data_IF_629691026651
#
_entry.id   IF_629691026651
#
_cell.length_a   1.000
_cell.length_b   1.000
_cell.length_c   1.000
_cell.angle_alpha   90.00
_cell.angle_beta   90.00
_cell.angle_gamma   90.00
#
_symmetry.space_group_name_H-M   'P 1'
#
loop_
_entity.id
_entity.type
_entity.pdbx_description
1 polymer ?
#
# COMPACT_ATOMS: atom_id res chain seq x y z
N UNK A 1 54.57 38.87 32.46
CA UNK A 1 53.38 37.90 32.65
C UNK A 1 52.43 37.34 31.55
N UNK A 2 52.85 36.88 30.28
CA UNK A 2 52.16 35.33 30.42
C UNK A 2 50.56 35.77 30.87
N UNK A 3 49.40 35.04 29.45
CA UNK A 3 50.00 33.78 28.34
C UNK A 3 48.78 34.37 27.68
N UNK A 4 49.09 33.99 26.33
CA UNK A 4 48.83 32.53 25.41
C UNK A 4 47.33 32.44 25.34
N UNK A 5 46.59 33.08 24.02
CA UNK A 5 45.96 32.22 22.67
C UNK A 5 44.29 32.29 23.16
N UNK A 6 43.64 32.16 22.23
CA UNK A 6 43.83 31.46 20.55
C UNK A 6 42.79 31.81 20.05
N UNK A 7 42.97 32.14 18.48
CA UNK A 7 42.38 32.61 17.34
C UNK A 7 40.91 31.15 16.98
N UNK A 8 40.08 32.17 17.10
CA UNK A 8 39.20 31.09 16.46
C UNK A 8 39.18 30.82 15.17
N UNK A 9 39.40 29.60 14.77
CA UNK A 9 39.62 29.64 13.36
C UNK A 9 38.51 29.01 12.64
N UNK A 10 37.95 28.96 11.45
CA UNK A 10 36.64 28.64 10.85
C UNK A 10 37.39 27.95 9.93
N UNK A 11 37.35 26.33 10.39
CA UNK A 11 37.10 25.36 9.88
C UNK A 11 36.42 25.11 9.23
N UNK A 12 36.23 25.44 7.57
CA UNK A 12 35.03 24.69 6.70
C UNK A 12 35.11 23.30 6.90
N UNK A 13 34.07 22.50 7.33
CA UNK A 13 34.36 21.14 7.15
C UNK A 13 34.01 20.60 5.51
N UNK A 14 35.12 20.18 4.55
CA UNK A 14 34.96 19.80 3.84
C UNK A 14 34.08 18.63 3.83
N UNK A 15 32.79 18.37 3.10
CA UNK A 15 32.18 17.39 2.72
C UNK A 15 32.54 17.04 1.64
N UNK A 16 33.35 15.78 2.14
CA UNK A 16 34.04 14.53 1.47
C UNK A 16 32.74 13.66 0.62
N UNK A 17 32.40 14.21 -0.79
CA UNK A 17 31.38 13.98 -0.98
C UNK A 17 32.07 12.11 -1.74
N UNK A 18 31.30 11.23 -0.95
CA UNK A 18 31.30 10.00 -1.64
C UNK A 18 30.38 9.72 -2.73
N UNK A 19 31.15 10.11 -3.63
CA UNK A 19 29.68 9.55 -4.58
C UNK A 19 30.00 8.15 -4.67
N UNK A 20 28.67 7.68 -4.32
CA UNK A 20 28.50 5.72 -4.28
C UNK A 20 28.10 5.91 -5.93
N UNK A 21 29.31 5.15 -6.19
CA UNK A 21 28.96 4.11 -7.17
C UNK A 21 27.69 3.26 -7.42
N UNK A 22 26.84 2.92 -8.44
CA UNK A 22 26.28 1.78 -8.21
C UNK A 22 26.45 0.74 -7.75
N UNK A 23 25.47 0.31 -6.47
CA UNK A 23 26.27 -0.45 -5.53
C UNK A 23 25.90 -2.20 -6.63
N UNK A 24 26.58 -2.81 -6.71
CA UNK A 24 27.04 -4.22 -7.39
C UNK A 24 25.18 -4.56 -6.96
N UNK A 25 24.95 -5.64 -8.31
CA UNK A 25 23.36 -6.02 -8.04
C UNK A 25 23.51 -7.10 -6.81
N UNK A 26 22.08 -6.81 -5.71
CA UNK A 26 22.54 -8.08 -4.66
C UNK A 26 22.37 -9.69 -5.06
N UNK A 27 23.33 -10.21 -4.76
CA UNK A 27 23.61 -11.72 -4.66
C UNK A 27 22.36 -12.27 -4.28
N UNK A 28 20.45 -12.12 -5.07
CA UNK A 28 19.81 -12.35 -3.92
C UNK A 28 19.56 -13.56 -4.86
N UNK A 29 20.12 -14.95 -4.58
CA UNK A 29 19.24 -16.37 -4.72
C UNK A 29 18.20 -16.60 -4.87
N UNK A 30 17.01 -17.10 -5.93
CA UNK A 30 15.73 -17.47 -5.89
C UNK A 30 16.09 -18.43 -4.54
N UNK A 31 15.02 -17.95 -4.33
CA UNK A 31 14.33 -19.45 -2.69
C UNK A 31 14.00 -20.63 -3.48
N UNK A 32 13.86 -22.01 -3.18
CA UNK A 32 13.57 -22.92 -3.49
C UNK A 32 12.85 -23.05 -2.25
N UNK A 33 11.98 -22.32 -1.45
CA UNK A 33 11.01 -22.22 -0.82
C UNK A 33 10.54 -21.21 -0.01
N UNK A 34 8.88 -20.57 0.57
CA UNK A 34 8.78 -19.79 1.13
C UNK A 34 8.19 -19.85 1.93
N UNK A 35 8.00 -18.91 3.09
CA UNK A 35 6.92 -18.64 4.47
C UNK A 35 6.00 -18.11 4.01
N UNK A 36 4.73 -18.37 3.97
CA UNK A 36 3.30 -18.48 3.32
C UNK A 36 2.50 -17.14 4.34
N UNK A 37 3.40 -16.58 5.44
CA UNK A 37 3.21 -15.71 6.33
C UNK A 37 3.90 -14.47 5.28
N UNK A 38 5.25 -14.41 4.99
CA UNK A 38 5.96 -13.53 4.08
C UNK A 38 5.57 -13.55 2.99
N UNK A 39 5.17 -14.50 2.24
CA UNK A 39 5.00 -14.28 0.95
C UNK A 39 4.00 -15.29 0.62
N UNK A 40 2.28 -15.11 0.92
CA UNK A 40 1.13 -15.50 0.88
C UNK A 40 1.18 -15.67 -0.73
N UNK A 41 -0.17 -16.60 -0.97
CA UNK A 41 -1.25 -17.05 -1.93
C UNK A 41 -0.90 -18.08 -2.86
N UNK A 42 -1.24 -18.79 -3.30
CA UNK A 42 -0.41 -19.73 -4.68
C UNK A 42 0.16 -18.82 -5.64
N UNK A 43 1.10 -19.53 -5.98
CA UNK A 43 2.15 -19.22 -7.13
C UNK A 43 1.50 -18.59 -8.41
N UNK A 44 0.36 -18.75 -8.78
CA UNK A 44 -0.57 -17.60 -9.80
C UNK A 44 -1.23 -17.03 -9.30
N UNK A 45 -2.07 -16.54 -8.34
CA UNK A 45 -2.23 -15.20 -7.49
C UNK A 45 -2.02 -14.06 -8.47
N UNK A 46 -2.60 -13.40 -8.42
CA UNK A 46 -2.23 -11.68 -8.69
C UNK A 46 -1.11 -11.21 -8.48
N UNK A 47 -1.04 -11.36 -7.37
CA UNK A 47 -0.08 -10.59 -6.24
C UNK A 47 1.54 -11.83 -6.99
N UNK A 48 1.17 -12.91 -7.32
CA UNK A 48 2.38 -13.66 -7.04
C UNK A 48 2.96 -13.52 -8.77
N UNK A 49 1.95 -13.61 -9.45
CA UNK A 49 2.30 -13.74 -11.29
C UNK A 49 3.48 -12.35 -11.68
N UNK A 50 4.15 -13.15 -12.40
CA UNK A 50 5.34 -12.20 -12.84
C UNK A 50 4.71 -11.77 -14.25
N UNK A 51 5.57 -10.21 -14.73
CA UNK A 51 5.07 -9.64 -15.91
C UNK A 51 5.18 -10.78 -17.16
N UNK A 52 4.44 -11.33 -17.62
CA UNK A 52 4.38 -12.11 -18.98
C UNK A 52 4.86 -11.46 -20.09
N UNK A 53 5.75 -12.32 -20.98
CA UNK A 53 6.73 -11.98 -22.37
C UNK A 53 5.59 -11.21 -23.59
N UNK A 54 3.94 -11.39 -23.51
CA UNK A 54 3.42 -11.11 -24.09
C UNK A 54 2.38 -9.71 -23.38
N UNK A 55 2.60 -9.13 -22.74
CA UNK A 55 1.97 -8.35 -21.81
C UNK A 55 2.04 -6.89 -22.94
N UNK A 56 1.08 -6.44 -22.48
CA UNK A 56 0.63 -4.88 -23.85
C UNK A 56 0.71 -3.70 -23.09
N UNK A 57 1.54 -3.22 -23.67
CA UNK A 57 1.82 -2.05 -22.70
C UNK A 57 1.19 -0.54 -23.50
N UNK A 58 0.53 -0.03 -22.41
CA UNK A 58 -0.38 1.33 -22.88
C UNK A 58 0.54 2.29 -21.71
N UNK A 59 0.99 3.23 -22.24
CA UNK A 59 1.21 4.68 -21.67
C UNK A 59 0.55 5.12 -20.85
N UNK A 60 0.06 4.84 -19.32
CA UNK A 60 -0.51 5.69 -18.09
C UNK A 60 -0.39 7.26 -18.41
N UNK A 61 0.38 8.10 -19.46
CA UNK A 61 0.59 9.18 -19.36
C UNK A 61 0.64 10.33 -17.99
N UNK A 62 1.15 9.66 -17.34
CA UNK A 62 1.58 10.09 -15.82
C UNK A 62 2.33 11.17 -15.65
N UNK A 63 2.29 12.41 -15.58
CA UNK A 63 3.47 13.25 -15.84
C UNK A 63 4.37 13.60 -14.43
N UNK A 64 5.00 13.70 -14.21
CA UNK A 64 6.42 14.22 -12.82
C UNK A 64 6.05 15.69 -12.66
N UNK A 65 6.03 15.68 -11.23
CA UNK A 65 5.69 17.21 -10.93
C UNK A 65 6.71 18.43 -11.73
N UNK A 66 5.94 19.63 -12.17
CA UNK A 66 6.42 20.50 -12.79
C UNK A 66 7.12 21.21 -11.43
N UNK A 67 9.16 21.12 -11.85
CA UNK A 67 9.61 22.06 -10.26
C UNK A 67 9.65 23.64 -10.71
N UNK A 68 9.43 23.87 -11.78
CA UNK A 68 8.93 25.42 -12.73
C UNK A 68 7.66 25.49 -12.16
N UNK A 69 6.76 25.10 -12.21
CA UNK A 69 5.21 25.46 -11.65
C UNK A 69 4.75 24.45 -10.85
N UNK A 70 4.95 24.05 -9.47
CA UNK A 70 4.32 23.32 -8.64
C UNK A 70 2.68 23.73 -8.46
N UNK A 71 2.12 25.31 -9.28
CA UNK A 71 0.95 25.21 -8.81
C UNK A 71 -0.02 24.88 -10.61
N UNK A 72 0.48 24.11 -11.16
CA UNK A 72 0.31 24.03 -12.50
C UNK A 72 -1.10 22.41 -11.84
N UNK A 73 -2.46 23.60 -12.82
CA UNK A 73 -3.67 22.82 -12.45
C UNK A 73 -3.94 21.08 -13.20
N UNK A 74 -2.88 20.71 -13.53
CA UNK A 74 -2.99 19.39 -14.27
C UNK A 74 -3.26 18.20 -14.06
N UNK A 75 -4.52 17.56 -14.95
CA UNK A 75 -5.51 16.43 -13.94
C UNK A 75 -4.31 15.49 -14.31
N UNK A 76 -3.62 15.38 -14.93
CA UNK A 76 -2.34 14.12 -15.55
C UNK A 76 -0.76 13.99 -14.19
N UNK A 77 -1.13 14.92 -13.55
CA UNK A 77 0.49 14.88 -12.29
C UNK A 77 -0.26 13.59 -11.55
N UNK A 78 0.32 12.00 -11.44
CA UNK A 78 0.62 11.32 -10.25
C UNK A 78 0.77 11.41 -8.94
N UNK A 79 1.52 12.42 -8.79
CA UNK A 79 1.87 12.69 -7.00
C UNK A 79 2.26 13.89 -6.87
N UNK A 80 0.96 15.08 -7.34
CA UNK A 80 1.38 16.57 -7.19
C UNK A 80 1.32 16.70 -5.42
N UNK A 81 0.67 16.34 -5.35
CA UNK A 81 0.76 16.04 -3.46
C UNK A 81 1.31 15.13 -2.69
N UNK A 82 2.33 14.80 -3.05
CA UNK A 82 3.56 13.91 -2.54
C UNK A 82 3.03 11.94 -2.76
N UNK A 83 4.16 11.31 -2.21
CA UNK A 83 4.21 9.84 -2.00
C UNK A 83 3.01 9.72 -0.69
N UNK A 84 2.16 8.89 -0.35
CA UNK A 84 1.90 8.45 0.82
C UNK A 84 2.06 7.15 1.00
N UNK A 85 1.55 6.45 2.39
CA UNK A 85 1.30 5.16 2.29
C UNK A 85 -0.08 4.82 2.62
N UNK A 86 -0.29 3.56 2.30
CA UNK A 86 -1.56 3.17 2.79
C UNK A 86 -1.27 1.96 4.00
N UNK A 87 -2.08 2.25 4.96
CA UNK A 87 -1.44 0.99 5.94
C UNK A 87 -2.54 -0.07 5.94
N UNK A 88 -2.12 -1.67 5.36
CA UNK A 88 -1.96 -2.62 5.78
C UNK A 88 -2.09 -3.33 7.22
N UNK A 89 -3.24 -3.02 7.81
CA UNK A 89 -3.24 -3.30 9.15
C UNK A 89 -2.94 -4.96 9.31
N UNK A 90 -1.50 -5.77 9.44
CA UNK A 90 -1.66 -7.44 9.11
C UNK A 90 -1.18 -7.63 10.51
N UNK A 91 -2.70 -8.69 10.81
CA UNK A 91 -2.15 -9.64 11.94
C UNK A 91 -2.20 -11.53 11.53
N UNK A 92 -1.08 -11.48 11.10
CA UNK A 92 -1.16 -13.02 10.98
C UNK A 92 0.02 -14.37 12.20
N UNK A 93 -1.19 -14.29 13.20
CA UNK A 93 -0.49 -14.58 14.51
C UNK A 93 -1.46 -15.70 15.01
N UNK A 94 -1.21 -16.88 14.21
CA UNK A 94 -2.12 -17.73 14.71
C UNK A 94 -2.53 -18.50 15.67
N UNK A 95 -1.29 -18.40 16.79
CA UNK A 95 -0.89 -18.76 18.06
C UNK A 95 -1.13 -17.80 19.50
N UNK A 96 -1.83 -16.77 18.69
CA UNK A 96 -2.65 -15.98 19.60
C UNK A 96 -3.72 -16.11 20.15
N UNK A 97 -4.04 -15.81 21.57
CA UNK A 97 -5.74 -16.08 21.75
C UNK A 97 -6.46 -15.28 20.48
N UNK A 98 -7.50 -15.73 21.29
CA UNK A 98 -8.83 -15.55 20.65
C UNK A 98 -9.33 -14.00 20.91
N UNK A 99 -9.81 -13.40 19.91
CA UNK A 99 -10.32 -11.72 20.71
C UNK A 99 -11.28 -11.43 19.50
N UNK A 100 -12.34 -11.29 20.38
CA UNK A 100 -13.69 -10.59 19.69
C UNK A 100 -13.63 -9.36 19.54
N UNK A 101 -13.90 -9.64 18.00
CA UNK A 101 -13.99 -8.45 17.42
C UNK A 101 -15.48 -8.17 17.08
N UNK A 102 -15.50 -6.60 17.22
CA UNK A 102 -17.49 -6.02 17.73
C UNK A 102 -16.90 -4.91 16.58
N UNK A 103 -18.55 -5.06 15.94
CA UNK A 103 -19.19 -4.05 15.21
C UNK A 103 -18.84 -2.76 15.79
N UNK A 104 -18.00 -1.59 15.03
CA UNK A 104 -18.62 -0.34 15.13
C UNK A 104 -18.22 0.55 14.10
N UNK A 105 -19.20 1.67 14.24
CA UNK A 105 -19.32 2.52 13.30
C UNK A 105 -18.90 3.69 12.86
N UNK A 106 -17.84 3.30 13.57
CA UNK A 106 -16.20 4.58 13.48
C UNK A 106 -16.09 4.87 12.51
N UNK A 107 -16.07 4.30 11.31
CA UNK A 107 -15.16 4.44 9.99
C UNK A 107 -14.98 5.32 9.67
N UNK A 108 -14.86 6.35 8.66
CA UNK A 108 -13.97 7.76 8.17
C UNK A 108 -15.03 8.95 9.15
N UNK A 109 -15.60 8.35 10.45
CA UNK A 109 -16.13 9.74 11.27
C UNK A 109 -14.74 9.68 12.36
N UNK A 110 -13.98 10.83 11.85
CA UNK A 110 -13.04 11.61 13.36
C UNK A 110 -13.54 11.54 14.51
N UNK A 111 -14.63 11.90 14.66
CA UNK A 111 -15.39 11.82 15.60
C UNK A 111 -15.89 10.91 16.69
N UNK A 112 -15.88 9.85 16.10
CA UNK A 112 -16.32 8.46 16.65
C UNK A 112 -15.35 7.56 17.19
N UNK A 113 -15.69 7.04 18.59
CA UNK A 113 -14.60 6.42 19.60
C UNK A 113 -15.09 4.77 19.26
N UNK A 114 -13.90 4.73 18.26
CA UNK A 114 -13.61 3.09 17.82
C UNK A 114 -13.06 2.32 18.53
N UNK A 115 -12.89 2.61 20.22
CA UNK A 115 -12.75 1.30 20.73
C UNK A 115 -13.73 0.63 21.52
N UNK A 116 -14.88 1.94 21.09
CA UNK A 116 -16.54 0.90 21.94
C UNK A 116 -17.53 0.06 20.92
N UNK A 117 -17.61 -0.48 21.78
CA UNK A 117 -18.78 -1.58 21.40
C UNK A 117 -19.90 -1.05 20.95
N UNK A 118 -20.89 -0.81 20.04
CA UNK A 118 -21.67 -0.13 19.24
C UNK A 118 -23.02 -0.89 19.07
N UNK A 119 -23.73 -0.56 18.36
CA UNK A 119 -25.02 -1.40 18.63
C UNK A 119 -24.96 -1.15 16.84
N UNK A 120 -25.36 -2.02 16.15
CA UNK A 120 -25.20 -2.28 15.08
C UNK A 120 -26.63 -2.48 14.35
N UNK A 121 -27.00 -1.27 13.58
CA UNK A 121 -28.83 -1.25 13.37
C UNK A 121 -29.23 -2.35 12.54
N UNK A 122 -28.09 -2.88 11.33
CA UNK A 122 -28.47 -4.22 11.01
C UNK A 122 -28.30 -5.20 11.42
N UNK A 123 -28.59 -5.12 13.25
CA UNK A 123 -28.70 -6.41 14.35
C UNK A 123 -29.64 -5.96 14.83
N UNK A 124 -30.56 -5.45 14.65
CA UNK A 124 -31.70 -5.01 15.35
C UNK A 124 -31.25 -3.98 16.29
N UNK A 125 -30.17 -3.25 16.17
CA UNK A 125 -29.70 -2.55 17.23
C UNK A 125 -28.93 -2.72 18.44
N UNK A 126 -28.20 -3.93 18.30
CA UNK A 126 -27.47 -4.69 19.40
C UNK A 126 -26.21 -4.77 19.12
N UNK A 127 -25.75 -5.08 20.00
CA UNK A 127 -23.85 -5.27 19.45
C UNK A 127 -23.74 -6.78 18.62
N UNK A 128 -23.15 -6.62 18.00
CA UNK A 128 -22.58 -7.77 16.74
C UNK A 128 -21.11 -7.85 17.06
N UNK A 129 -20.74 -9.23 17.21
CA UNK A 129 -19.94 -9.65 17.19
C UNK A 129 -19.65 -10.26 15.64
N UNK A 130 -18.22 -9.63 15.16
CA UNK A 130 -18.51 -9.63 13.72
C UNK A 130 -17.37 -10.43 13.28
N UNK A 131 -16.19 -10.87 14.47
CA UNK A 131 -15.24 -12.05 14.61
C UNK A 131 -14.69 -12.48 15.93
N UNK A 132 -14.10 -13.79 15.70
CA UNK A 132 -13.19 -13.69 16.32
C UNK A 132 -11.75 -14.76 15.92
N UNK A 133 -10.64 -13.55 16.24
CA UNK A 133 -9.26 -13.43 15.37
C UNK A 133 -8.17 -13.69 16.61
N UNK A 134 -7.35 -14.51 16.44
CA UNK A 134 -5.75 -14.70 16.97
C UNK A 134 -5.37 -13.34 17.11
N UNK A 135 -4.79 -12.71 18.17
CA UNK A 135 -4.62 -11.21 18.04
C UNK A 135 -3.32 -11.46 19.53
N UNK A 136 -2.23 -10.89 19.26
CA UNK A 136 -1.61 -10.87 20.20
C UNK A 136 -1.74 -10.60 21.88
N UNK A 137 -2.36 -10.75 23.21
CA UNK A 137 -2.68 -9.92 23.68
C UNK A 137 -2.28 -8.50 24.36
N UNK A 138 -0.70 -8.43 24.06
CA UNK A 138 -0.08 -6.79 24.51
C UNK A 138 -0.15 -6.08 23.58
N UNK A 139 -0.59 -6.90 22.03
CA UNK A 139 -0.68 -5.72 21.00
C UNK A 139 -1.85 -4.94 20.84
N UNK A 140 -1.93 -3.38 20.65
CA UNK A 140 -2.89 -2.64 21.11
C UNK A 140 -2.62 -1.66 19.27
N UNK A 141 -4.01 -1.46 18.80
CA UNK A 141 -3.80 -0.71 17.50
C UNK A 141 -4.74 -0.05 17.60
N UNK A 142 -4.47 1.57 18.04
CA UNK A 142 -5.54 2.73 18.30
C UNK A 142 -4.76 3.71 17.62
N UNK A 143 -5.04 4.26 16.46
CA UNK A 143 -4.52 5.76 16.24
C UNK A 143 -5.73 6.93 16.41
N UNK A 144 -4.79 7.64 17.23
CA UNK A 144 -5.62 8.37 18.34
C UNK A 144 -5.33 8.41 19.90
N UNK A 145 -4.27 8.61 20.08
CA UNK A 145 -3.85 8.60 21.20
C UNK A 145 -2.61 9.76 21.54
N UNK A 146 -1.99 10.02 20.36
CA UNK A 146 -0.93 11.54 19.88
C UNK A 146 -1.99 12.51 19.56
N UNK A 147 -2.05 13.20 19.95
CA UNK A 147 -2.80 14.93 19.19
C UNK A 147 -1.69 14.62 18.03
N UNK A 148 -2.22 14.61 16.93
CA UNK A 148 -2.16 15.03 15.57
C UNK A 148 -1.54 14.37 14.67
N UNK A 149 -1.57 12.80 15.05
CA UNK A 149 -1.40 11.88 13.84
C UNK A 149 -2.39 11.73 13.05
N UNK A 150 -4.09 12.14 13.03
CA UNK A 150 -5.08 11.91 11.82
C UNK A 150 -5.15 10.15 13.14
N UNK A 151 -6.55 9.72 12.30
CA UNK A 151 -6.96 8.25 12.22
C UNK A 151 -6.59 7.44 10.91
N UNK A 152 -5.57 6.75 11.44
CA UNK A 152 -5.73 5.58 10.35
C UNK A 152 -6.64 4.76 10.08
N UNK A 153 -6.71 4.86 8.46
CA UNK A 153 -8.10 4.32 7.89
C UNK A 153 -7.82 3.51 6.98
N UNK A 154 -6.86 2.54 7.71
CA UNK A 154 -6.57 1.37 7.34
C UNK A 154 -7.04 0.27 7.00
N UNK A 155 -7.33 -0.74 6.27
CA UNK A 155 -7.79 -2.47 6.30
C UNK A 155 -7.19 -3.21 7.21
N UNK A 156 -7.70 -4.39 7.67
CA UNK A 156 -7.36 -5.31 8.31
C UNK A 156 -7.13 -6.38 7.60
N UNK A 157 -6.30 -7.20 7.78
CA UNK A 157 -5.90 -8.97 7.91
C UNK A 157 -5.67 -9.20 8.87
N UNK A 158 -6.82 -10.12 9.05
CA UNK A 158 -6.22 -11.26 10.50
C UNK A 158 -6.13 -12.67 9.69
N UNK A 159 -5.80 -13.83 10.28
CA UNK A 159 -5.82 -14.87 10.14
C UNK A 159 -6.06 -15.95 11.03
N UNK A 160 -7.23 -17.26 10.68
CA UNK A 160 -8.24 -18.00 11.88
C UNK A 160 -7.99 -19.06 11.33
N UNK A 161 -8.23 -20.18 12.62
CA UNK A 161 -8.01 -21.54 12.14
C UNK A 161 -9.66 -21.44 11.01
N UNK A 162 -9.66 -22.65 9.87
CA UNK A 162 -10.55 -22.75 9.24
C UNK A 162 -11.28 -23.78 9.74
N UNK A 163 -12.80 -23.47 10.06
CA UNK A 163 -13.82 -24.09 11.32
C UNK A 163 -13.08 -25.66 11.18
N UNK A 164 -12.67 -26.04 12.22
CA UNK A 164 -12.52 -27.09 13.22
C UNK A 164 -11.06 -27.89 12.63
N UNK A 165 -10.22 -27.44 11.92
CA UNK A 165 -8.99 -27.67 11.19
C UNK A 165 -7.65 -27.78 11.70
N UNK A 166 -7.93 -26.64 13.30
CA UNK A 166 -7.11 -26.12 13.98
C UNK A 166 -5.66 -25.66 13.26
N UNK A 167 -5.85 -25.78 11.51
CA UNK A 167 -4.63 -25.00 11.12
C UNK A 167 -5.42 -23.94 10.24
N UNK A 168 -4.49 -22.56 10.58
CA UNK A 168 -4.62 -21.32 10.32
C UNK A 168 -4.66 -20.80 8.58
N UNK A 169 -5.53 -20.87 8.10
CA UNK A 169 -5.56 -20.78 6.70
C UNK A 169 -6.58 -19.75 6.23
N UNK A 170 -7.28 -19.52 6.81
CA UNK A 170 -8.38 -18.68 7.01
C UNK A 170 -8.52 -17.13 7.12
N UNK A 171 -8.35 -15.97 5.57
CA UNK A 171 -7.76 -14.50 5.86
C UNK A 171 -9.02 -13.68 6.73
N UNK A 172 -9.22 -13.01 7.36
CA UNK A 172 -10.42 -12.32 7.29
C UNK A 172 -10.38 -10.76 7.29
N UNK A 173 -10.83 -10.40 6.33
CA UNK A 173 -11.13 -8.97 6.27
C UNK A 173 -11.27 -8.03 7.32
N UNK A 174 -11.22 -6.66 7.66
CA UNK A 174 -12.08 -5.64 8.63
C UNK A 174 -11.50 -4.56 7.73
N UNK A 175 -12.35 -3.56 7.99
CA UNK A 175 -12.05 -1.93 7.94
C UNK A 175 -12.10 -1.31 9.14
N UNK A 176 -11.22 0.21 9.69
CA UNK A 176 -11.28 0.94 10.38
C UNK A 176 -11.00 0.09 11.74
N UNK A 177 -9.79 -0.97 12.24
CA UNK A 177 -9.74 -1.47 13.03
C UNK A 177 -9.19 -1.14 14.33
N UNK A 178 -9.63 -1.58 15.32
CA UNK A 178 -9.18 -1.15 16.50
C UNK A 178 -9.24 -1.74 17.46
N UNK A 179 -7.70 -1.65 18.85
CA UNK A 179 -7.92 -2.45 20.06
C UNK A 179 -7.22 -1.42 20.56
N UNK A 180 -7.70 -1.20 21.65
CA UNK A 180 -7.75 -0.07 22.13
C UNK A 180 -6.62 -0.03 23.25
N UNK A 181 -6.65 -1.10 24.37
CA UNK A 181 -6.26 -1.70 24.97
C UNK A 181 -5.55 -3.09 25.12
N UNK A 182 -4.30 -3.66 25.50
CA UNK A 182 -3.97 -5.13 25.99
C UNK A 182 -5.21 -5.85 26.71
N UNK A 183 -5.08 -7.37 26.15
CA UNK A 183 -5.75 -8.16 26.53
C UNK A 183 -7.51 -8.08 26.12
N UNK A 184 -8.09 -6.69 26.10
CA UNK A 184 -9.55 -6.49 25.54
C UNK A 184 -10.18 -6.97 24.24
N UNK A 185 -11.43 -6.80 23.79
CA UNK A 185 -11.85 -6.83 22.74
C UNK A 185 -11.00 -5.61 21.94
N UNK A 186 -11.45 -6.00 19.90
CA UNK A 186 -11.51 -4.83 19.15
C UNK A 186 -12.92 -4.85 19.05
N UNK A 187 -12.48 -3.89 17.94
CA UNK A 187 -13.91 -3.35 16.85
C UNK A 187 -13.25 -3.34 15.74
N UNK A 188 -14.31 -2.76 14.65
CA UNK A 188 -13.98 -2.66 13.69
C UNK A 188 -14.87 -2.45 12.42
N UNK A 189 -15.30 -2.24 11.65
CA UNK A 189 -16.26 -2.56 10.53
C UNK A 189 -15.88 -3.49 9.74
N UNK A 190 -17.18 -3.87 8.77
CA UNK A 190 -16.99 -4.46 7.65
C UNK A 190 -17.24 -3.49 6.81
N UNK A 191 -16.47 -3.42 5.38
CA UNK A 191 -17.01 -2.82 4.62
C UNK A 191 -18.04 -3.38 3.51
N UNK A 192 -19.03 -2.90 4.08
CA UNK A 192 -20.44 -3.01 3.81
C UNK A 192 -21.20 -1.61 3.29
N UNK A 193 -21.43 -1.55 1.56
CA UNK A 193 -21.57 -0.82 0.74
C UNK A 193 -20.59 -0.20 0.26
N UNK A 194 -20.28 -0.22 -1.11
CA UNK A 194 -20.82 0.83 -2.00
C UNK A 194 -21.18 0.13 -3.70
N UNK A 195 -22.71 0.53 -3.76
CA UNK A 195 -23.35 0.59 -4.44
C UNK A 195 -23.85 -0.30 -5.77
N UNK A 196 -23.04 -0.82 -6.41
CA UNK A 196 -23.02 -1.78 -7.71
C UNK A 196 -22.92 -3.32 -7.74
N UNK A 197 -22.49 -3.99 -6.69
CA UNK A 197 -22.76 -5.61 -6.85
C UNK A 197 -23.14 -6.20 -5.54
N UNK A 198 -23.93 -7.15 -5.82
CA UNK A 198 -24.14 -8.24 -5.31
C UNK A 198 -22.92 -8.95 -4.64
N UNK A 199 -22.25 -8.60 -3.52
CA UNK A 199 -21.12 -9.14 -2.67
C UNK A 199 -21.58 -10.84 -2.43
N UNK A 200 -20.90 -11.39 -3.09
CA UNK A 200 -20.45 -12.60 -3.42
C UNK A 200 -20.72 -12.98 -2.00
N UNK A 201 -21.87 -13.69 -0.86
CA UNK A 201 -21.94 -14.22 0.39
C UNK A 201 -21.10 -14.79 0.49
N UNK A 202 -20.81 -15.40 -0.57
CA UNK A 202 -19.79 -16.58 -0.63
C UNK A 202 -17.99 -16.71 -0.57
N UNK A 203 -17.95 -15.28 -0.53
CA UNK A 203 -16.47 -14.85 -0.41
C UNK A 203 -16.38 -14.66 1.86
N UNK A 204 -17.68 -14.42 2.10
CA UNK A 204 -17.48 -14.43 3.37
C UNK A 204 -17.78 -16.07 3.92
N UNK A 205 -18.41 -16.68 3.41
CA UNK A 205 -18.73 -18.36 3.78
C UNK A 205 -17.54 -19.03 3.55
N UNK A 206 -16.63 -18.80 2.32
CA UNK A 206 -15.52 -19.44 2.20
C UNK A 206 -14.01 -18.87 2.59
N UNK A 207 -14.27 -17.86 3.07
CA UNK A 207 -12.70 -16.92 3.09
C UNK A 207 -11.91 -16.61 2.16
N UNK A 208 -11.46 -16.13 2.34
CA UNK A 208 -10.19 -16.20 1.60
C UNK A 208 -9.11 -16.83 2.25
N UNK A 209 -8.31 -17.76 1.44
CA UNK A 209 -7.41 -18.41 2.21
C UNK A 209 -5.94 -18.11 1.72
N UNK A 210 -5.05 -18.10 2.57
CA UNK A 210 -3.52 -17.70 2.18
C UNK A 210 -3.03 -18.53 1.64
N UNK A 211 -3.21 -19.91 1.73
CA UNK A 211 -2.74 -20.92 0.30
C UNK A 211 -3.20 -20.46 -1.13
N UNK A 212 -4.48 -19.83 -0.91
CA UNK A 212 -5.49 -19.76 -2.40
C UNK A 212 -5.14 -18.75 -3.34
N UNK A 213 -5.67 -18.15 -4.31
CA UNK A 213 -5.84 -17.14 -5.16
C UNK A 213 -5.16 -15.41 -4.17
N UNK A 214 -6.06 -15.21 -3.30
CA UNK A 214 -5.90 -14.00 -2.48
C UNK A 214 -6.03 -13.28 -3.04
N UNK A 215 -6.79 -13.10 -3.91
CA UNK A 215 -7.33 -11.50 -4.78
C UNK A 215 -8.12 -10.61 -3.87
N UNK A 216 -9.11 -11.50 -3.04
CA UNK A 216 -9.93 -11.03 -2.13
C UNK A 216 -9.54 -10.33 -1.32
N UNK A 217 -10.26 -9.08 -0.49
CA UNK A 217 -10.34 -8.22 0.71
C UNK A 217 -11.17 -7.30 1.01
N UNK A 218 -10.77 -6.13 1.91
CA UNK A 218 -11.30 -5.14 2.18
C UNK A 218 -11.55 -3.63 1.54
N UNK A 219 -10.30 -3.58 0.68
CA UNK A 219 -9.92 -2.28 -0.01
C UNK A 219 -11.06 -1.92 -0.69
N UNK A 220 -11.46 -0.48 0.36
CA UNK A 220 -13.29 -0.49 -0.11
C UNK A 220 -13.25 0.19 -1.64
N UNK A 221 -12.14 0.58 -2.35
CA UNK A 221 -12.40 0.58 -3.66
C UNK A 221 -12.65 -0.25 -4.80
N UNK A 222 -11.89 -1.14 -4.68
CA UNK A 222 -11.48 -2.48 -5.04
C UNK A 222 -12.06 -4.16 -4.74
N UNK A 223 -11.99 -4.06 -3.51
CA UNK A 223 -12.25 -5.04 -2.73
C UNK A 223 -11.24 -6.27 -2.91
N UNK A 224 -10.01 -5.64 -3.32
CA UNK A 224 -8.84 -6.51 -3.51
C UNK A 224 -7.89 -6.63 -1.88
N UNK A 225 -7.26 -8.18 -2.07
CA UNK A 225 -6.82 -8.26 -0.63
C UNK A 225 -6.34 -7.14 -0.34
N UNK A 226 -6.31 -7.23 1.32
CA UNK A 226 -5.47 -6.36 2.10
C UNK A 226 -3.80 -6.74 2.42
N UNK A 227 -3.76 -7.74 2.58
CA UNK A 227 -2.38 -8.56 2.77
C UNK A 227 -1.48 -8.43 1.41
N UNK A 228 -2.45 -8.84 -0.06
CA UNK A 228 -1.55 -9.25 -1.36
C UNK A 228 -1.59 -7.65 -1.71
N UNK A 229 0.01 -7.87 -1.91
CA UNK A 229 0.74 -6.42 -2.54
C UNK A 229 1.15 -5.28 -1.71
N UNK A 230 0.76 -5.74 -0.42
CA UNK A 230 1.25 -4.75 0.82
C UNK A 230 3.14 -4.80 0.61
N UNK A 231 3.75 -3.74 0.83
CA UNK A 231 5.17 -4.19 1.31
C UNK A 231 5.14 -4.88 2.70
N UNK A 232 5.98 -5.70 3.08
CA UNK A 232 6.06 -6.51 3.97
C UNK A 232 7.26 -6.28 4.74
N UNK A 233 7.52 -6.19 6.06
CA UNK A 233 8.49 -6.15 7.06
C UNK A 233 9.66 -7.51 6.84
N UNK A 234 11.03 -6.72 6.28
CA UNK A 234 12.44 -7.37 5.91
C UNK A 234 12.04 -6.74 3.73
N UNK A 235 11.21 -5.90 3.44
CA UNK A 235 11.54 -5.85 2.50
C UNK A 235 12.03 -4.96 2.30
N UNK A 236 12.62 -3.60 1.17
CA UNK A 236 13.19 -2.07 0.72
C UNK A 236 14.58 -2.40 1.82
N UNK A 237 15.17 -3.36 2.29
CA UNK A 237 16.06 -3.37 3.63
C UNK A 237 17.38 -3.07 2.57
N UNK A 238 18.46 -2.20 3.31
CA UNK A 238 19.78 -2.14 2.08
C UNK A 238 20.46 -3.49 2.49
N UNK A 239 20.77 -3.67 0.76
CA UNK A 239 21.27 -5.26 0.54
C UNK A 239 20.22 -6.40 0.35
N UNK A 240 18.93 -5.51 1.13
CA UNK A 240 18.26 -6.55 0.75
C UNK A 240 17.18 -7.14 -0.40
N UNK A 241 16.90 -8.10 -0.23
CA UNK A 241 16.56 -9.27 -1.77
C UNK A 241 15.50 -8.20 -2.57
N UNK A 242 15.25 -8.98 -3.72
CA UNK A 242 13.94 -8.10 -4.74
C UNK A 242 12.68 -9.00 -4.05
N UNK A 243 11.92 -7.79 -3.79
CA UNK A 243 10.54 -8.20 -3.76
C UNK A 243 9.83 -8.55 -5.27
N UNK A 244 9.32 -9.55 -4.54
CA UNK A 244 9.13 -10.90 -5.74
C UNK A 244 7.54 -11.29 -5.91
N UNK A 245 6.53 -9.91 -5.90
CA UNK A 245 5.12 -9.82 -5.92
C UNK A 245 4.13 -8.33 -6.60
N UNK A 246 3.64 -8.54 -7.16
CA UNK A 246 3.26 -7.29 -7.49
C UNK A 246 2.64 -6.04 -6.71
N UNK A 247 2.92 -4.88 -6.16
CA UNK A 247 2.99 -3.71 -5.49
C UNK A 247 1.13 -3.55 -5.37
N UNK A 248 0.94 -3.17 -4.38
CA UNK A 248 -0.57 -2.12 -4.18
C UNK A 248 -0.45 -0.71 -4.41
N UNK A 249 -0.96 -0.07 -5.19
CA UNK A 249 -1.13 1.19 -5.24
C UNK A 249 -2.66 1.72 -4.90
N UNK A 250 -2.55 2.68 -4.73
CA UNK A 250 -4.15 4.06 -4.64
C UNK A 250 -3.50 5.09 -5.20
N UNK A 251 -4.13 5.54 -6.13
CA UNK A 251 -3.71 6.52 -7.55
C UNK A 251 -5.08 7.52 -7.42
N UNK A 252 -4.48 8.24 -7.41
CA UNK A 252 -5.42 10.07 -7.22
C UNK A 252 -6.75 9.76 -7.88
N UNK A 253 -7.64 10.16 -7.90
CA UNK A 253 -9.00 10.46 -8.31
C UNK A 253 -8.88 11.19 -9.70
N UNK A 254 -7.63 12.27 -9.57
CA UNK A 254 -7.77 13.45 -11.15
C UNK A 254 -6.93 12.37 -12.12
N UNK A 255 -6.25 11.63 -12.19
CA UNK A 255 -5.46 10.43 -12.92
C UNK A 255 -6.04 9.08 -13.36
N UNK A 256 -7.72 9.34 -12.48
CA UNK A 256 -8.14 8.45 -12.77
C UNK A 256 -9.30 8.17 -13.74
N UNK A 257 -9.62 7.36 -14.45
CA UNK A 257 -10.95 7.75 -15.83
C UNK A 257 -11.87 7.97 -15.21
N UNK A 258 -12.99 9.37 -15.62
CA UNK A 258 -14.15 9.77 -15.41
C UNK A 258 -14.70 9.14 -16.64
N UNK A 259 -15.23 8.16 -15.95
CA UNK A 259 -16.52 7.33 -17.06
C UNK A 259 -17.34 7.70 -17.12
N UNK A 260 -18.16 7.38 -18.41
CA UNK A 260 -19.02 8.13 -18.90
C UNK A 260 -20.42 7.55 -17.64
N UNK A 261 -21.83 7.74 -17.63
CA UNK A 261 -22.64 7.00 -16.98
C UNK A 261 -22.66 5.52 -18.03
N UNK A 262 -23.13 4.84 -17.14
CA UNK A 262 -23.01 2.96 -17.21
C UNK A 262 -21.56 2.53 -17.62
N UNK A 263 -20.85 2.95 -17.72
CA UNK A 263 -19.57 2.64 -17.69
C UNK A 263 -19.11 2.26 -16.18
N UNK A 264 -17.95 1.01 -16.32
CA UNK A 264 -17.48 0.91 -15.32
C UNK A 264 -15.97 1.90 -15.15
N UNK A 265 -15.13 2.32 -14.38
CA UNK A 265 -14.27 2.93 -13.40
C UNK A 265 -13.51 1.87 -13.14
N UNK A 266 -13.60 0.92 -13.57
CA UNK A 266 -12.72 -0.22 -13.26
C UNK A 266 -12.14 -1.57 -13.92
N UNK A 267 -11.46 -2.81 -13.99
CA UNK A 267 -11.16 -3.30 -14.60
C UNK A 267 -10.72 -4.81 -13.42
N UNK A 268 -11.13 -6.50 -14.07
CA UNK A 268 -10.18 -7.14 -13.40
C UNK A 268 -8.75 -7.11 -13.29
N UNK A 269 -8.54 -7.16 -12.20
CA UNK A 269 -8.85 -8.21 -10.43
C UNK A 269 -10.07 -7.99 -9.77
N UNK A 270 -10.39 -6.04 -9.52
CA UNK A 270 -11.14 -5.52 -8.98
C UNK A 270 -12.29 -6.10 -9.20
N UNK A 271 -13.28 -6.01 -8.48
CA UNK A 271 -14.45 -6.32 -8.70
C UNK A 271 -15.72 -4.98 -8.82
N UNK A 272 -15.39 -4.17 -8.21
CA UNK A 272 -16.16 -2.83 -7.71
C UNK A 272 -14.70 -1.77 -8.26
N UNK A 273 -15.41 -0.32 -7.98
CA UNK A 273 -14.54 0.86 -8.25
C UNK A 273 -15.53 1.74 -7.16
N UNK A 274 -14.70 2.71 -6.26
CA UNK A 274 -15.17 3.89 -5.80
C UNK A 274 -16.08 4.54 -6.99
N UNK A 275 -17.16 5.54 -6.31
CA UNK A 275 -17.80 6.27 -6.90
C UNK A 275 -17.04 7.00 -7.74
N UNK A 276 -17.49 7.56 -9.19
CA UNK A 276 -16.90 8.06 -10.67
C UNK A 276 -16.82 9.54 -10.29
N UNK A 277 -17.69 9.81 -9.12
CA UNK A 277 -17.48 11.37 -8.82
C UNK A 277 -16.50 12.28 -9.14
N UNK A 278 -15.43 11.95 -8.17
CA UNK A 278 -14.23 12.76 -8.01
C UNK A 278 -13.59 12.49 -8.97
N UNK A 279 -12.72 11.75 -10.15
CA UNK A 279 -12.58 10.91 -11.24
C UNK A 279 -12.42 11.66 -11.99
N UNK A 280 -11.02 12.54 -12.67
CA UNK A 280 -11.25 13.49 -14.04
C UNK A 280 -10.03 13.20 -15.15
N UNK A 281 -9.65 11.63 -14.90
CA UNK A 281 -8.70 11.38 -16.21
C UNK A 281 -9.36 11.25 -17.27
N UNK A 282 -8.66 11.04 -18.40
CA UNK A 282 -9.01 10.85 -19.72
C UNK A 282 -9.42 9.72 -20.43
N UNK A 283 -7.97 8.93 -19.69
CA UNK A 283 -7.55 7.40 -20.26
C UNK A 283 -8.72 6.37 -19.62
N UNK A 284 -9.35 5.59 -20.63
CA UNK A 284 -10.32 4.64 -20.03
C UNK A 284 -9.40 3.23 -19.21
N UNK A 285 -7.95 3.26 -19.44
CA UNK A 285 -6.98 2.00 -18.55
C UNK A 285 -6.85 2.47 -17.60
N UNK A 286 -6.67 3.89 -17.42
CA UNK A 286 -6.24 4.29 -15.97
C UNK A 286 -7.72 4.28 -14.94
N UNK A 287 -7.78 2.88 -14.38
CA UNK A 287 -8.75 2.79 -13.57
C UNK A 287 -8.45 1.81 -12.29
N UNK A 288 -8.90 1.91 -11.51
CA UNK A 288 -9.30 0.73 -10.31
C UNK A 288 -9.05 -0.60 -11.21
N UNK A 289 -8.31 -1.59 -10.55
CA UNK A 289 -8.14 -3.07 -11.06
C UNK A 289 -7.27 -2.90 -11.70
N UNK A 290 -6.52 -2.21 -12.52
CA UNK A 290 -5.44 -1.95 -13.53
C UNK A 290 -4.12 -2.38 -12.95
N UNK A 291 -3.55 -3.32 -14.09
CA UNK A 291 -2.12 -3.39 -13.67
C UNK A 291 -0.92 -2.62 -14.50
N UNK A 292 -0.40 -1.65 -13.09
CA UNK A 292 0.51 -0.71 -14.07
C UNK A 292 2.53 -1.71 -13.90
N UNK A 293 3.03 -1.38 -14.86
CA UNK A 293 4.18 -1.72 -14.67
C UNK A 293 5.15 -0.90 -15.84
N UNK A 294 6.31 -0.78 -15.45
CA UNK A 294 7.49 -0.25 -16.15
C UNK A 294 8.11 -1.78 -17.52
N UNK A 295 8.32 -0.76 -18.93
CA UNK A 295 8.21 -1.88 -19.72
C UNK A 295 9.74 -2.34 -20.16
N UNK A 296 9.84 -3.51 -20.36
CA UNK A 296 11.15 -4.68 -20.35
C UNK A 296 12.04 -3.84 -21.12
N UNK A 297 11.48 -2.44 -22.11
CA UNK A 297 12.57 -1.88 -23.01
C UNK A 297 13.36 -0.85 -22.01
N UNK A 298 12.51 -0.60 -21.17
CA UNK A 298 13.19 0.44 -20.14
C UNK A 298 14.44 0.26 -19.23
N UNK A 299 15.35 0.89 -19.90
CA UNK A 299 16.90 0.46 -19.16
C UNK A 299 16.49 1.13 -17.56
N UNK A 300 16.50 0.02 -16.46
CA UNK A 300 16.30 1.10 -15.39
C UNK A 300 17.64 1.54 -14.69
N UNK A 301 18.64 1.56 -15.75
CA UNK A 301 19.86 2.33 -15.01
C UNK A 301 20.11 4.13 -16.00
N UNK A 302 18.77 3.87 -17.03
CA UNK A 302 18.45 5.43 -17.82
C UNK A 302 18.05 5.80 -16.40
N UNK A 303 16.98 5.70 -15.88
CA UNK A 303 16.28 5.76 -15.39
C UNK A 303 17.12 7.43 -14.19
N UNK A 304 18.72 6.88 -14.08
CA UNK A 304 19.58 7.82 -13.03
C UNK A 304 18.45 7.89 -11.63
N UNK A 305 18.23 6.99 -10.85
CA UNK A 305 17.62 6.44 -9.84
C UNK A 305 18.69 6.90 -8.79
N UNK A 306 18.58 7.44 -7.64
CA UNK A 306 19.67 8.30 -7.17
C UNK A 306 19.41 6.84 -5.86
N UNK A 307 18.33 6.63 -5.26
CA UNK A 307 17.81 6.08 -3.97
C UNK A 307 18.37 4.29 -4.40
N UNK A 308 18.78 3.38 -3.38
CA UNK A 308 18.78 2.26 -3.51
C UNK A 308 17.25 1.50 -3.79
N UNK A 309 16.31 1.97 -2.46
CA UNK A 309 14.49 1.54 -2.05
C UNK A 309 13.95 1.80 -3.74
N UNK A 310 14.59 2.83 -4.07
CA UNK A 310 13.68 3.10 -5.83
C UNK A 310 14.18 2.48 -6.51
N UNK A 311 15.35 1.77 -6.44
CA UNK A 311 15.93 0.61 -7.25
C UNK A 311 15.43 -0.21 -7.27
N UNK A 312 14.89 -1.18 -5.93
CA UNK A 312 14.23 -2.20 -5.80
C UNK A 312 12.64 -1.91 -6.47
N UNK A 313 12.05 -1.23 -5.93
CA UNK A 313 10.50 -0.60 -6.12
C UNK A 313 10.76 -0.97 -8.36
N UNK A 314 11.53 -0.21 -8.66
CA UNK A 314 11.83 0.18 -10.06
C UNK A 314 12.05 -1.57 -10.53
N UNK A 315 12.84 -2.29 -9.94
CA UNK A 315 12.68 -3.48 -10.52
C UNK A 315 11.61 -4.29 -9.94
N UNK A 316 11.10 -4.07 -9.41
CA UNK A 316 9.79 -4.92 -8.78
C UNK A 316 8.58 -4.41 -10.24
N UNK A 317 8.62 -3.34 -10.00
CA UNK A 317 7.48 -3.00 -11.08
C UNK A 317 7.64 -3.40 -12.46
N UNK A 318 8.86 -3.52 -12.99
CA UNK A 318 9.36 -4.15 -14.18
C UNK A 318 8.50 -5.76 -14.54
N UNK A 319 9.02 -6.11 -13.25
CA UNK A 319 8.66 -7.69 -13.25
C UNK A 319 7.77 -8.48 -12.70
N UNK A 320 7.03 -7.58 -11.96
CA UNK A 320 5.90 -8.00 -11.45
C UNK A 320 4.85 -6.90 -11.38
N UNK A 321 5.29 -5.66 -11.75
CA UNK A 321 3.85 -4.92 -11.79
C UNK A 321 3.39 -4.01 -10.53
N UNK A 322 2.51 -3.59 -10.66
CA UNK A 322 1.30 -3.11 -9.44
C UNK A 322 -0.22 -2.96 -9.52
N UNK A 323 -0.82 -3.40 -8.63
CA UNK A 323 -2.15 -3.24 -9.23
C UNK A 323 -3.00 -1.59 -8.34
N UNK A 324 -3.86 -0.59 -9.05
CA UNK A 324 -4.14 0.18 -8.40
C UNK A 324 -5.46 -0.65 -7.72
N UNK A 325 -5.58 -0.34 -6.38
CA UNK A 325 -6.46 -0.96 -5.85
C UNK A 325 -8.05 0.03 -4.83
N UNK A 326 -7.36 1.00 -4.64
CA UNK A 326 -8.28 2.16 -4.52
C UNK A 326 -8.06 3.11 -4.30
N UNK A 327 -8.54 4.55 -4.10
CA UNK A 327 -8.87 5.71 -4.64
C UNK A 327 -7.98 7.14 -3.37
N UNK A 328 -7.29 7.61 -3.72
CA UNK A 328 -7.12 9.21 -3.20
C UNK A 328 -7.85 10.11 -3.38
N UNK A 329 -8.02 10.85 -2.44
CA UNK A 329 -8.77 12.39 -2.54
C UNK A 329 -7.84 12.91 -2.91
N UNK A 330 -7.58 14.03 -3.97
CA UNK A 330 -6.57 15.02 -4.28
C UNK A 330 -5.23 14.65 -4.46
N UNK A 331 -4.71 14.30 -5.60
CA UNK A 331 -3.20 14.23 -6.03
C UNK A 331 -2.42 13.81 -5.47
N UNK A 332 -2.52 12.70 -4.53
CA UNK A 332 -1.81 12.40 -3.80
C UNK A 332 -1.77 10.55 -4.05
N UNK A 333 -0.03 9.79 -4.50
CA UNK A 333 -0.09 8.51 -4.91
C UNK A 333 0.10 7.99 -3.82
N UNK A 334 -0.23 6.30 -3.48
CA UNK A 334 0.11 5.84 -2.31
C UNK A 334 0.17 4.19 -2.29
N UNK A 335 1.45 4.19 -1.41
CA UNK A 335 2.07 2.47 -1.96
C UNK A 335 1.29 1.41 -0.50
N UNK A 336 0.93 0.51 -0.83
CA UNK A 336 0.56 -0.69 0.41
C UNK A 336 1.36 -0.82 1.64
N UNK A 337 1.98 -0.53 2.85
CA UNK A 337 2.83 -1.04 3.87
C UNK A 337 2.28 -1.46 4.75
N UNK A 338 2.89 -2.93 5.41
CA UNK A 338 2.67 -3.31 6.57
C UNK A 338 2.57 -2.78 8.19
N UNK A 339 1.36 -2.59 8.99
CA UNK A 339 1.36 -2.53 10.16
C UNK A 339 1.31 -3.47 10.67
N UNK A 340 1.31 -3.86 11.86
CA UNK A 340 1.15 -5.20 12.94
C UNK A 340 1.52 -4.80 14.00
N UNK A 341 1.55 -6.63 14.74
CA UNK A 341 1.96 -7.12 15.63
C UNK A 341 3.52 -7.53 15.52
N UNK A 342 3.83 -7.50 14.05
CA UNK A 342 5.18 -7.76 13.85
C UNK A 342 5.58 -6.53 13.55
N UNK A 343 5.89 -5.50 13.48
CA UNK A 343 6.28 -4.43 13.52
C UNK A 343 5.12 -3.10 12.75
N UNK A 344 5.75 -2.04 12.42
CA UNK A 344 5.56 -1.16 11.69
C UNK A 344 6.66 -0.49 10.52
N UNK A 345 6.25 -1.07 9.24
CA UNK A 345 7.15 -1.17 8.21
C UNK A 345 7.51 0.58 7.69
N UNK A 346 7.15 1.78 8.09
CA UNK A 346 7.40 3.08 8.22
C UNK A 346 8.89 3.49 8.76
N UNK A 347 8.83 2.52 10.21
CA UNK A 347 9.97 2.93 11.42
C UNK A 347 11.39 1.88 10.69
N UNK A 348 10.70 0.43 10.12
CA UNK A 348 11.87 -0.17 9.35
C UNK A 348 12.50 0.49 8.85
N UNK A 349 11.52 1.37 7.12
CA UNK A 349 12.08 1.99 6.42
C UNK A 349 13.23 3.35 6.68
N UNK A 350 12.71 4.46 7.61
CA UNK A 350 12.86 5.23 8.17
C UNK A 350 14.64 5.08 9.00
N UNK A 351 14.62 3.59 10.21
CA UNK A 351 15.43 3.06 10.85
C UNK A 351 17.00 2.36 9.44
N UNK A 352 16.38 2.05 8.25
CA UNK A 352 17.20 2.01 7.65
C UNK A 352 17.96 2.70 6.77
N UNK A 353 17.58 3.69 6.28
CA UNK A 353 17.30 4.97 5.01
C UNK A 353 17.74 6.00 5.82
N UNK A 354 17.38 6.33 7.08
CA UNK A 354 17.81 7.83 7.49
C UNK A 354 16.55 8.47 6.96
N UNK A 355 15.47 8.42 6.38
CA UNK A 355 14.33 9.66 6.33
C UNK A 355 12.88 8.82 5.58
N UNK A 356 11.42 9.80 5.24
CA UNK A 356 10.49 8.90 5.60
C UNK A 356 10.08 8.38 4.17
N UNK A 357 9.67 7.80 4.24
CA UNK A 357 9.10 7.26 3.29
C UNK A 357 7.41 8.20 2.35
N UNK A 358 7.14 8.55 2.84
CA UNK A 358 6.40 9.66 2.61
C UNK A 358 6.35 10.93 2.17
N UNK A 359 5.65 11.34 1.39
CA UNK A 359 6.32 12.90 0.78
C UNK A 359 4.74 13.74 1.55
N UNK A 360 4.77 15.11 2.47
CA UNK A 360 3.44 15.32 3.27
C UNK A 360 4.06 17.06 2.22
N UNK A 361 3.58 17.29 1.62
CA UNK A 361 3.74 18.99 1.00
C UNK A 361 2.01 19.07 0.88
N UNK A 362 1.64 20.28 1.42
CA UNK A 362 0.49 20.94 1.50
C UNK A 362 0.76 22.35 1.35
N UNK A 363 1.04 22.46 0.03
CA UNK A 363 1.00 24.22 -0.12
C UNK A 363 -0.60 25.14 -0.50
N UNK A 364 -1.34 24.06 -0.36
CA UNK A 364 -2.73 24.78 -0.72
C UNK A 364 -3.50 25.99 0.71
N UNK A 365 -3.70 26.60 0.55
CA UNK A 365 -3.86 27.40 1.82
C UNK A 365 -5.47 27.42 2.14
N UNK A 366 -6.21 26.77 0.63
CA UNK A 366 -7.67 26.47 1.18
C UNK A 366 -7.70 25.07 1.33
N UNK A 367 -6.75 24.11 1.42
CA UNK A 367 -6.88 23.66 2.71
C UNK A 367 -6.25 23.68 3.81
N UNK A 368 -6.27 24.81 4.59
CA UNK A 368 -5.61 24.79 5.62
C UNK A 368 -6.91 24.46 6.90
N UNK A 369 -8.02 23.80 6.50
CA UNK A 369 -8.75 22.62 7.54
C UNK A 369 -8.21 21.48 7.68
N UNK A 370 -7.35 20.64 6.40
CA UNK A 370 -6.61 19.44 6.70
C UNK A 370 -5.60 20.00 7.58
N UNK A 371 -4.89 21.10 8.07
CA UNK A 371 -3.58 21.45 8.94
C UNK A 371 -3.62 20.65 10.85
N UNK A 372 -4.96 20.54 10.90
CA UNK A 372 -5.02 20.41 12.22
C UNK A 372 -4.64 18.42 12.48
N UNK A 373 -4.83 18.16 11.61
CA UNK A 373 -4.92 16.20 12.05
C UNK A 373 -3.49 15.90 11.66
N UNK A 374 -2.64 16.46 10.94
CA UNK A 374 -0.89 15.91 10.55
C UNK A 374 -0.25 17.32 11.20
N UNK A 375 -0.30 17.94 12.51
CA UNK A 375 0.16 18.95 12.97
C UNK A 375 1.41 18.25 13.92
N UNK A 376 2.36 17.61 13.53
CA UNK A 376 3.40 16.94 14.04
C UNK A 376 4.80 16.83 12.82
N UNK A 377 4.36 16.50 11.93
CA UNK A 377 5.14 16.51 10.85
C UNK A 377 5.72 17.66 9.78
N UNK A 378 6.21 18.55 10.61
CA UNK A 378 6.73 19.82 8.74
C UNK A 378 8.41 19.50 9.13
N UNK A 379 8.77 18.55 8.09
CA UNK A 379 9.88 18.17 7.51
C UNK A 379 9.86 19.23 6.22
N UNK A 380 10.28 20.27 6.24
CA UNK A 380 10.44 21.00 4.90
C UNK A 380 10.71 20.73 3.73
N UNK A 381 9.54 20.87 2.54
CA UNK A 381 9.26 20.11 1.20
C UNK A 381 10.23 18.99 1.30
N UNK A 382 10.18 18.14 1.14
CA UNK A 382 10.38 16.68 1.00
C UNK A 382 10.69 16.73 -0.15
N UNK A 383 11.62 17.11 -0.69
CA UNK A 383 12.17 17.45 -2.51
C UNK A 383 13.26 16.29 -2.61
N UNK A 384 13.92 15.48 -1.65
CA UNK A 384 15.00 14.61 -1.68
C UNK A 384 14.72 13.94 -2.95
N UNK A 385 16.20 12.74 -2.68
CA UNK A 385 16.54 12.08 -4.21
C UNK A 385 15.34 10.97 -4.18
N UNK A 386 15.03 10.28 -2.89
CA UNK A 386 13.54 8.92 -2.57
C UNK A 386 12.42 10.05 -3.53
N UNK A 387 12.10 11.24 -3.51
CA UNK A 387 11.06 11.35 -4.18
C UNK A 387 10.68 11.78 -5.70
N UNK A 388 12.28 12.45 -6.14
CA UNK A 388 12.93 12.53 -7.56
C UNK A 388 12.60 10.85 -7.97
N UNK A 389 12.97 10.02 -7.46
CA UNK A 389 13.05 9.05 -8.01
C UNK A 389 11.78 8.40 -8.07
N UNK A 390 10.94 8.75 -7.01
CA UNK A 390 9.98 7.99 -7.15
C UNK A 390 8.72 8.48 -8.35
N UNK A 391 8.90 10.19 -8.40
CA UNK A 391 8.43 10.69 -9.45
C UNK A 391 9.08 10.14 -11.06
N UNK A 392 10.40 9.72 -11.49
CA UNK A 392 11.13 9.37 -12.27
C UNK A 392 10.39 7.74 -12.50
N UNK A 393 9.99 6.74 -11.56
CA UNK A 393 9.54 5.29 -11.53
C UNK A 393 8.03 5.85 -12.36
N UNK A 394 7.32 6.81 -11.60
CA UNK A 394 5.74 6.56 -11.36
C UNK A 394 5.29 7.45 -12.85
N UNK A 395 6.34 8.38 -13.37
CA UNK A 395 6.06 8.87 -15.07
C UNK A 395 6.12 8.32 -15.79
N UNK A 396 6.72 7.17 -15.62
CA UNK A 396 6.99 5.58 -17.06
C UNK A 396 6.17 4.44 -16.66
N UNK A 397 5.04 4.74 -15.98
CA UNK A 397 3.98 3.06 -15.55
C UNK A 397 3.15 3.68 -16.85
N UNK A 398 3.42 2.14 -16.97
CA UNK A 398 2.23 1.49 -18.41
C UNK A 398 0.94 0.91 -17.98
N UNK A 399 0.15 0.89 -18.55
CA UNK A 399 -1.35 -0.21 -18.06
C UNK A 399 -0.94 -1.39 -19.01
N UNK A 400 -1.09 -2.74 -18.31
CA UNK A 400 -1.44 -3.89 -18.96
C UNK A 400 -2.60 -4.36 -19.69
N UNK A 401 -2.68 -3.97 -20.40
CA UNK A 401 -4.06 -3.57 -21.61
C UNK A 401 -4.94 -5.37 -21.54
N UNK A 402 -3.61 -5.96 -21.59
CA UNK A 402 -4.27 -7.65 -21.79
C UNK A 402 -4.00 -8.61 -20.42
N UNK A 403 -3.81 -7.87 -19.20
CA UNK A 403 -4.75 -8.46 -18.08
C UNK A 403 -5.56 -8.85 -17.88
N UNK A 404 -5.59 -9.95 -17.47
CA UNK A 404 -6.96 -10.82 -17.37
C UNK A 404 -7.35 -12.22 -16.59
N UNK A 405 -8.12 -12.76 -16.22
CA UNK A 405 -8.80 -14.03 -15.49
C UNK A 405 -7.72 -15.32 -16.49
N UNK A 406 -7.33 -15.16 -17.69
CA UNK A 406 -6.37 -16.05 -18.50
C UNK A 406 -5.48 -15.68 -18.70
N UNK A 407 -4.74 -14.08 -18.62
CA UNK A 407 -3.63 -13.66 -18.66
C UNK A 407 -2.92 -12.98 -18.00
N UNK A 408 -3.49 -13.29 -16.57
CA UNK A 408 -2.71 -12.48 -15.32
C UNK A 408 -1.19 -12.17 -15.69
N UNK A 409 -0.61 -10.57 -15.57
CA UNK A 409 0.38 -10.21 -15.63
C UNK A 409 0.50 -9.85 -17.35
N UNK A 410 -0.11 -10.33 -18.14
CA UNK A 410 -0.62 -9.87 -19.81
C UNK A 410 0.23 -11.13 -20.57
N UNK A 411 -0.11 -12.41 -19.53
CA UNK A 411 0.14 -13.89 -20.44
C UNK A 411 1.59 -14.21 -21.49
N UNK A 412 2.07 -15.17 -21.72
CA UNK A 412 3.23 -15.43 -22.68
C UNK A 412 3.90 -16.60 -21.41
N UNK A 413 5.09 -15.83 -21.26
CA UNK A 413 6.07 -16.75 -20.51
C UNK A 413 6.43 -15.38 -19.07
N UNK A 414 6.56 -15.67 -18.27
CA UNK A 414 6.68 -14.94 -16.93
C UNK A 414 7.98 -14.57 -17.39
N UNK A 415 8.30 -13.66 -17.08
CA UNK A 415 9.51 -12.91 -17.33
C UNK A 415 10.58 -13.27 -15.72
N UNK A 416 10.12 -13.29 -15.05
CA UNK A 416 10.66 -13.76 -13.81
C UNK A 416 10.23 -15.31 -13.42
N UNK A 417 11.13 -16.49 -12.49
CA UNK A 417 10.29 -17.20 -12.01
C UNK A 417 9.07 -17.27 -11.34
N UNK A 418 8.18 -18.14 -11.46
CA UNK A 418 7.04 -18.61 -10.72
C UNK A 418 7.35 -18.40 -9.24
N UNK A 419 6.69 -18.08 -7.78
CA UNK A 419 7.07 -18.08 -6.78
C UNK A 419 7.19 -19.43 -6.28
N UNK A 420 8.17 -19.81 -5.16
CA UNK A 420 8.39 -21.56 -5.12
C UNK A 420 7.38 -21.88 -4.26
N UNK A 421 6.73 -23.25 -4.07
CA UNK A 421 6.48 -24.23 -3.45
C UNK A 421 6.53 -23.24 -1.89
N UNK A 422 5.48 -23.40 -1.07
CA UNK A 422 5.47 -23.29 0.27
C UNK A 422 6.36 -24.29 0.89
N UNK A 423 7.05 -23.75 2.45
CA UNK A 423 8.17 -24.22 3.21
C UNK A 423 6.88 -25.62 4.03
#
# INVERSE_FOLDING_TARGET
>A
MAAAGVAAGAEAARATGLSLAPAAPVDDPFPTSRDVFQWPFARDSIWNMPIGSAARYHDAGFQPLNPADPLATGDQYIARNGYRIEHEIICLRPDAPLTDVWWNAGSFNEAADRCTIMDDPSNGNRPRLLDRIPIPSNWTFHEGTNAGEGKVNGCFCGIRPADGSGTARELVGLFAFARCAPGTHAAARMVSSSTTGNWPLSWRLTGSDIFGEGRFGEHGGTHLSVLGGALRLGELRPGGGRIRHALKLILPQRVQWHAPDGANNWVWPAFNGDSNSGNQGFDQHVVQGALYALPPTLELAALGLETEPARQIAWTLQNYGAYCVDTTPAQTCAVGVEVGPAGDFREQFRADWGFPMERHVYTNPNIARLRQDYSGWSDGANTGPWIRDLDRVFSNLHVITNNGPNTIGGGGTPRQPLAPPFA
#
